data_IF_454194948963
#
_entry.id   IF_454194948963
#
_cell.length_a   1.000
_cell.length_b   1.000
_cell.length_c   1.000
_cell.angle_alpha   90.00
_cell.angle_beta   90.00
_cell.angle_gamma   90.00
#
_symmetry.space_group_name_H-M   'P 1'
#
loop_
_entity.id
_entity.type
_entity.pdbx_description
1 polymer ?
#
# COMPACT_ATOMS: atom_id res chain seq x y z
N UNK A 1 -29.30 19.69 -5.24
CA UNK A 1 -27.67 19.20 -5.45
C UNK A 1 -27.55 17.14 -4.79
N UNK A 2 -27.76 16.75 -6.04
CA UNK A 2 -27.32 15.19 -5.81
C UNK A 2 -25.94 15.77 -5.42
N UNK A 3 -25.52 15.35 -3.80
CA UNK A 3 -23.98 14.34 -3.92
C UNK A 3 -23.82 13.62 -4.65
N UNK A 4 -22.73 13.44 -5.19
CA UNK A 4 -22.03 12.58 -6.52
C UNK A 4 -21.03 12.34 -4.90
N UNK A 5 -21.59 10.67 -4.93
CA UNK A 5 -21.24 10.15 -3.61
C UNK A 5 -19.73 9.37 -4.42
N UNK A 6 -18.40 10.67 -4.16
CA UNK A 6 -17.31 10.10 -4.09
C UNK A 6 -16.74 8.90 -3.69
N UNK A 7 -16.53 7.74 -4.58
CA UNK A 7 -16.07 6.65 -4.48
C UNK A 7 -15.42 6.23 -3.32
N UNK A 8 -14.83 5.69 -2.72
CA UNK A 8 -14.69 5.47 -1.56
C UNK A 8 -13.21 4.31 -1.92
N UNK A 9 -12.27 4.41 -1.71
CA UNK A 9 -11.00 3.17 -2.42
C UNK A 9 -10.22 3.35 -1.52
N UNK A 10 -10.26 2.02 -1.24
CA UNK A 10 -9.38 1.18 -0.12
C UNK A 10 -7.78 1.04 -1.59
N UNK A 11 -6.34 1.48 -0.94
CA UNK A 11 -5.79 1.05 -1.36
C UNK A 11 -4.64 0.04 -0.39
N UNK A 12 -4.26 -0.92 -1.14
CA UNK A 12 -3.40 -2.12 -0.11
C UNK A 12 -2.70 -2.22 -1.08
N UNK A 13 -1.14 -2.40 -0.33
CA UNK A 13 0.12 -2.61 -1.51
C UNK A 13 1.23 -3.48 -0.87
N UNK A 14 0.90 -4.75 -1.32
CA UNK A 14 2.58 -5.27 -1.37
C UNK A 14 3.77 -4.21 -1.29
N UNK A 15 4.12 -4.36 -0.44
CA UNK A 15 5.60 -3.33 -0.32
C UNK A 15 6.72 -4.47 -0.42
N UNK A 16 6.83 -6.08 -0.40
CA UNK A 16 7.74 -6.45 -0.95
C UNK A 16 8.44 -6.26 -2.48
N UNK A 17 6.64 -6.52 -3.11
CA UNK A 17 6.88 -6.46 -4.53
C UNK A 17 6.56 -4.66 -5.14
N UNK A 18 6.16 -3.52 -4.53
CA UNK A 18 6.26 -2.50 -5.10
C UNK A 18 7.70 -1.60 -4.84
N UNK A 19 7.22 -0.42 -5.71
CA UNK A 19 8.79 0.41 -5.42
C UNK A 19 7.99 1.72 -4.79
N UNK A 20 8.70 2.05 -3.41
CA UNK A 20 8.62 3.25 -2.87
C UNK A 20 8.26 4.44 -3.56
N UNK A 21 9.57 4.85 -5.06
CA UNK A 21 9.37 5.80 -5.84
C UNK A 21 7.74 6.17 -6.58
N UNK A 22 6.90 5.17 -7.21
CA UNK A 22 6.28 5.22 -7.67
C UNK A 22 4.75 5.31 -6.84
N UNK A 23 4.82 5.29 -5.56
CA UNK A 23 3.43 5.98 -4.91
C UNK A 23 2.89 6.95 -5.11
N UNK A 24 3.72 8.09 -5.21
CA UNK A 24 2.99 9.27 -5.81
C UNK A 24 2.36 9.31 -6.74
N UNK A 25 2.76 8.84 -7.32
CA UNK A 25 1.73 8.47 -8.88
C UNK A 25 0.67 7.55 -9.31
N UNK A 26 0.88 6.37 -7.88
CA UNK A 26 -0.39 5.69 -7.82
C UNK A 26 -1.22 6.68 -7.28
N UNK A 27 -0.96 7.24 -6.29
CA UNK A 27 -2.30 7.97 -5.27
C UNK A 27 -2.59 8.95 -6.15
N UNK A 28 -1.99 9.59 -7.16
CA UNK A 28 -2.08 10.59 -8.05
C UNK A 28 -3.32 10.06 -9.14
N UNK A 29 -3.05 8.59 -9.63
CA UNK A 29 -3.70 7.92 -11.20
C UNK A 29 -4.88 7.75 -9.89
N UNK A 30 -5.09 6.99 -8.94
CA UNK A 30 -6.03 6.51 -8.13
C UNK A 30 -7.07 7.61 -7.62
N UNK A 31 -6.37 8.98 -7.36
CA UNK A 31 -7.25 9.86 -6.75
C UNK A 31 -8.46 10.13 -8.08
N UNK A 32 -8.11 10.19 -9.09
CA UNK A 32 -8.61 10.40 -10.19
C UNK A 32 -10.50 9.48 -10.45
N UNK A 33 -10.41 8.46 -9.38
CA UNK A 33 -11.35 7.71 -9.36
C UNK A 33 -12.27 7.55 -8.18
N UNK A 34 -11.69 8.14 -7.30
CA UNK A 34 -12.36 8.75 -5.86
C UNK A 34 -11.69 8.66 -4.47
N UNK A 35 -12.09 8.86 -3.52
CA UNK A 35 -11.69 9.38 -2.39
C UNK A 35 -11.14 8.09 -1.66
N UNK A 36 -9.50 8.39 -1.91
CA UNK A 36 -8.63 7.26 -1.14
C UNK A 36 -9.05 7.07 0.51
N UNK A 37 -9.66 6.31 0.99
CA UNK A 37 -10.03 6.40 2.73
C UNK A 37 -8.93 5.42 3.16
N UNK A 38 -8.48 4.07 2.67
CA UNK A 38 -7.76 3.53 3.11
C UNK A 38 -6.27 3.37 2.24
N UNK A 39 -5.44 3.22 3.49
CA UNK A 39 -4.01 3.45 2.45
C UNK A 39 -2.80 2.53 3.44
N UNK A 40 -2.42 1.31 3.16
CA UNK A 40 -2.00 0.22 3.80
C UNK A 40 -0.93 -0.48 3.12
N UNK A 41 0.06 -0.20 3.36
CA UNK A 41 1.31 -0.77 2.73
C UNK A 41 1.73 -2.17 3.73
N UNK A 42 1.75 -3.55 3.25
CA UNK A 42 1.90 -4.91 3.58
C UNK A 42 3.16 -5.10 3.30
N UNK A 43 4.42 -6.14 4.51
CA UNK A 43 5.35 -6.00 4.33
C UNK A 43 5.79 -6.08 5.63
N UNK A 44 7.53 -7.47 5.85
CA UNK A 44 7.99 -7.16 6.95
C UNK A 44 9.09 -6.14 7.30
N UNK A 45 8.59 -4.80 8.08
CA UNK A 45 8.80 -3.87 8.65
C UNK A 45 10.48 -4.00 9.16
N UNK A 46 10.89 -5.47 9.63
CA UNK A 46 12.03 -5.72 10.52
C UNK A 46 12.99 -5.99 9.57
N UNK A 47 13.02 -6.08 7.75
CA UNK A 47 13.68 -6.17 7.06
C UNK A 47 14.49 -4.78 6.56
N UNK A 48 15.81 -4.63 5.88
CA UNK A 48 16.60 -3.82 5.51
C UNK A 48 16.16 -3.08 4.13
N UNK A 49 15.35 -4.30 3.14
CA UNK A 49 14.77 -3.92 1.86
C UNK A 49 13.43 -2.71 2.24
N UNK A 50 13.04 -2.86 3.31
CA UNK A 50 11.87 -1.91 3.83
C UNK A 50 11.94 -0.55 4.08
N UNK A 51 13.20 -0.50 4.26
CA UNK A 51 14.13 0.81 4.46
C UNK A 51 13.90 2.27 3.55
N UNK A 52 13.38 2.07 1.98
CA UNK A 52 13.39 2.67 1.17
C UNK A 52 11.87 3.33 1.51
N UNK A 53 11.13 2.61 2.31
CA UNK A 53 9.15 3.56 2.43
C UNK A 53 9.41 4.48 3.54
N UNK A 54 10.69 4.32 4.10
CA UNK A 54 10.00 5.56 5.25
C UNK A 54 10.12 6.66 4.88
N UNK A 55 10.78 7.00 3.96
CA UNK A 55 9.90 8.59 3.58
C UNK A 55 8.68 8.76 2.65
N UNK A 56 8.30 7.55 2.07
CA UNK A 56 6.95 7.49 1.60
C UNK A 56 6.30 7.33 2.24
N UNK A 57 5.71 6.42 3.30
CA UNK A 57 4.80 6.62 4.52
C UNK A 57 4.47 7.80 4.89
N UNK A 58 5.46 8.36 5.35
CA UNK A 58 5.73 9.15 6.22
C UNK A 58 4.97 10.65 5.17
N UNK A 59 5.05 10.91 4.18
CA UNK A 59 4.83 11.93 3.27
C UNK A 59 3.32 11.56 2.48
N UNK A 60 2.49 10.33 2.54
CA UNK A 60 1.54 9.97 2.16
C UNK A 60 0.58 9.66 3.04
N UNK A 61 1.15 9.60 4.08
CA UNK A 61 -0.30 8.98 5.61
C UNK A 61 -0.40 7.67 5.25
N UNK A 62 0.54 6.96 4.56
CA UNK A 62 0.38 5.50 4.29
C UNK A 62 0.63 4.37 5.85
N UNK A 63 -0.32 3.91 5.76
CA UNK A 63 -0.08 2.44 7.47
C UNK A 63 0.63 1.70 6.84
N UNK A 64 2.08 1.59 7.47
CA UNK A 64 2.33 0.22 7.68
C UNK A 64 1.70 -0.95 8.29
N UNK A 65 1.54 -1.88 7.72
CA UNK A 65 1.08 -3.12 8.33
C UNK A 65 2.13 -4.12 8.29
N UNK A 66 2.39 -4.67 9.45
CA UNK A 66 3.68 -6.19 9.38
C UNK A 66 3.33 -7.17 9.18
N UNK A 67 3.57 -8.10 8.43
CA UNK A 67 3.43 -9.24 7.70
C UNK A 67 5.02 -9.82 7.79
N UNK A 68 4.84 -11.02 8.59
CA UNK A 68 5.72 -11.80 8.56
C UNK A 68 5.93 -12.98 7.74
N UNK A 69 7.08 -13.20 6.99
CA UNK A 69 7.36 -14.13 6.21
C UNK A 69 7.45 -15.21 6.44
N UNK A 70 6.32 -15.95 6.00
CA UNK A 70 6.34 -17.53 6.22
C UNK A 70 7.54 -18.22 5.54
N UNK A 71 8.09 -17.91 4.42
CA UNK A 71 9.02 -18.51 3.69
C UNK A 71 9.72 -17.50 3.33
N UNK A 72 11.28 -17.68 2.81
CA UNK A 72 11.81 -16.62 2.16
C UNK A 72 12.03 -17.65 0.52
N UNK A 73 11.78 -17.13 -0.30
CA UNK A 73 11.80 -17.20 -1.89
C UNK A 73 10.50 -18.06 -2.60
N UNK A 74 9.32 -18.18 -2.15
CA UNK A 74 8.35 -18.93 -2.66
C UNK A 74 7.24 -17.70 -1.82
N UNK A 75 6.23 -17.21 -3.11
CA UNK A 75 5.03 -16.60 -3.10
C UNK A 75 4.34 -16.36 -1.09
N UNK A 76 4.88 -15.77 -0.51
CA UNK A 76 4.27 -15.25 0.95
C UNK A 76 3.24 -14.86 0.96
N UNK A 77 2.95 -13.95 -0.42
CA UNK A 77 1.99 -12.73 -0.59
C UNK A 77 0.25 -13.26 -1.76
N UNK A 78 0.36 -15.05 -1.96
CA UNK A 78 -0.99 -15.53 -2.48
C UNK A 78 -1.69 -15.34 -1.55
N UNK A 79 -1.87 -15.05 -0.03
CA UNK A 79 -2.63 -14.97 1.28
C UNK A 79 -3.44 -14.18 1.87
N UNK A 80 -2.53 -12.99 1.48
CA UNK A 80 -3.23 -11.73 1.93
C UNK A 80 -3.43 -10.77 1.87
N UNK A 81 -3.87 -11.32 0.49
CA UNK A 81 -4.86 -10.34 -0.71
C UNK A 81 -5.58 -10.90 -0.82
N UNK A 82 -6.67 -11.48 -0.03
CA UNK A 82 -8.07 -12.06 -0.78
C UNK A 82 -9.23 -10.61 0.11
N UNK A 83 -9.68 -10.10 -0.65
CA UNK A 83 -11.16 -9.48 -0.37
C UNK A 83 -12.30 -10.66 -0.77
#
# INVERSE_FOLDING_TARGET
MTEERSRKIALLIDGDNAQPSLIGDILAEVGKYGLITIRRIYGDWTTVNMAGWKKALHENAIQPVQQFRYTVGKNATDSALII
#
